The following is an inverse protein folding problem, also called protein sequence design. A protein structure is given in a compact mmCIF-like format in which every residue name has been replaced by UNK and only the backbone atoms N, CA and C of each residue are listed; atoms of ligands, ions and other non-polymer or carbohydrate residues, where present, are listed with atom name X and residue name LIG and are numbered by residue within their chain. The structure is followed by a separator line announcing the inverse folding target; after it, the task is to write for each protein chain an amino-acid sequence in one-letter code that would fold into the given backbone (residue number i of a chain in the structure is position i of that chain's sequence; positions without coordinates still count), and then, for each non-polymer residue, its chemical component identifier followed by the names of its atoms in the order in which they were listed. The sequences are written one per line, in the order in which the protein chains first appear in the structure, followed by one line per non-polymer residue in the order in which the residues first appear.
data_IF_183673134697
#
_entry.id   IF_183673134697
#
_cell.length_a   1.000
_cell.length_b   1.000
_cell.length_c   1.000
_cell.angle_alpha   90.00
_cell.angle_beta   90.00
_cell.angle_gamma   90.00
#
_symmetry.space_group_name_H-M   'P 1'
#
loop_
_entity.id
_entity.type
_entity.pdbx_description
1 polymer ?
#
# COMPACT_ATOMS: atom_id res chain seq x y z
N UNK A 1 -2.53 12.47 14.06
CA UNK A 1 -2.86 10.81 13.90
C UNK A 1 -3.07 10.28 12.34
N UNK A 2 -2.54 9.21 12.71
CA UNK A 2 -2.33 8.21 11.41
C UNK A 2 -3.23 6.82 11.22
N UNK A 3 -2.93 6.21 10.08
CA UNK A 3 -3.96 4.48 10.53
C UNK A 3 -2.52 3.62 9.51
N UNK A 4 -2.84 2.74 9.78
CA UNK A 4 -1.98 1.64 9.22
C UNK A 4 -2.85 0.85 8.76
N UNK A 5 -2.18 1.00 7.26
CA UNK A 5 -3.22 -0.36 6.23
C UNK A 5 -2.09 -1.60 5.61
N UNK A 6 -2.23 -2.47 6.58
CA UNK A 6 -1.67 -3.99 5.74
C UNK A 6 -1.95 -4.16 4.59
N UNK A 7 -1.26 -4.44 3.43
CA UNK A 7 -1.55 -5.20 2.37
C UNK A 7 -0.70 -6.52 2.29
N UNK A 8 -1.36 -7.18 1.61
CA UNK A 8 -0.78 -8.56 1.28
C UNK A 8 -0.93 -8.58 0.11
N UNK A 9 0.29 -8.81 -0.95
CA UNK A 9 0.24 -9.24 -2.54
C UNK A 9 -0.13 -10.73 -2.38
N UNK A 10 -0.61 -10.82 -3.21
CA UNK A 10 -0.87 -12.34 -3.43
C UNK A 10 0.20 -12.83 -4.41
N UNK A 11 0.66 -12.36 -5.28
CA UNK A 11 1.59 -12.75 -6.09
C UNK A 11 2.12 -11.76 -6.85
N UNK A 12 3.55 -11.73 -6.29
CA UNK A 12 4.54 -10.69 -6.80
C UNK A 12 5.61 -11.62 -8.45
N UNK A 13 5.18 -11.69 -9.37
CA UNK A 13 6.12 -12.48 -10.11
C UNK A 13 7.51 -12.43 -10.45
N UNK A 14 8.09 -11.37 -9.77
CA UNK A 14 9.67 -10.93 -10.10
C UNK A 14 9.72 -9.36 -8.93
N UNK A 15 10.98 -9.68 -8.62
CA UNK A 15 11.12 -7.95 -7.96
C UNK A 15 10.90 -6.75 -8.52
N UNK A 16 10.92 -6.71 -9.82
CA UNK A 16 10.59 -5.74 -10.96
C UNK A 16 9.09 -5.31 -10.11
N UNK A 17 8.57 -6.13 -10.15
CA UNK A 17 6.86 -5.88 -10.16
C UNK A 17 6.55 -5.26 -8.35
N UNK A 18 7.53 -5.80 -8.14
CA UNK A 18 7.46 -5.78 -6.48
C UNK A 18 8.26 -4.37 -6.31
N UNK A 19 9.07 -3.44 -6.68
CA UNK A 19 9.39 -2.66 -7.15
C UNK A 19 8.38 -1.25 -7.76
N UNK A 20 7.90 -1.64 -8.45
CA UNK A 20 7.11 -0.47 -9.73
C UNK A 20 5.93 -0.43 -8.57
N UNK A 21 5.56 -1.39 -7.62
CA UNK A 21 4.43 -1.80 -6.72
C UNK A 21 4.57 -0.66 -5.67
N UNK A 22 5.86 -0.58 -5.02
CA UNK A 22 6.10 -0.17 -3.97
C UNK A 22 6.56 1.80 -4.64
N UNK A 23 7.28 1.88 -6.01
CA UNK A 23 7.17 3.19 -6.38
C UNK A 23 5.83 3.73 -6.44
N UNK A 24 4.84 3.20 -6.85
CA UNK A 24 3.46 3.46 -6.52
C UNK A 24 2.65 3.53 -5.52
N UNK A 25 2.56 3.01 -4.89
CA UNK A 25 2.43 3.39 -3.92
C UNK A 25 3.16 4.82 -3.27
N UNK A 26 4.24 4.97 -2.68
CA UNK A 26 4.95 5.84 -2.17
C UNK A 26 4.45 7.71 -3.07
N UNK A 27 4.03 7.64 -4.18
CA UNK A 27 3.34 8.53 -5.00
C UNK A 27 1.96 8.67 -4.57
N UNK A 28 1.69 7.83 -3.72
CA UNK A 28 0.14 8.59 -3.29
C UNK A 28 0.40 9.37 -2.23
N UNK A 29 -0.39 10.28 -2.16
CA UNK A 29 -0.72 11.70 -1.37
C UNK A 29 -1.08 11.08 -0.40
N UNK A 30 -0.65 11.32 0.93
CA UNK A 30 -1.13 11.13 2.64
C UNK A 30 -0.23 10.00 2.76
N UNK A 31 0.63 9.28 2.13
CA UNK A 31 1.20 8.11 2.54
C UNK A 31 2.65 8.85 3.65
N UNK A 32 2.62 8.17 4.61
CA UNK A 32 3.62 9.10 5.47
C UNK A 32 4.93 7.96 5.41
N UNK A 33 4.53 6.60 5.18
CA UNK A 33 5.78 5.77 5.50
C UNK A 33 5.20 4.35 4.97
N UNK A 34 6.15 3.44 4.45
CA UNK A 34 5.87 2.16 3.92
C UNK A 34 6.86 1.63 4.80
N UNK A 35 6.54 0.30 4.91
CA UNK A 35 7.09 -0.83 5.40
C UNK A 35 7.03 -2.03 4.65
N UNK A 36 7.90 -2.83 4.68
CA UNK A 36 7.96 -4.54 4.81
C UNK A 36 8.33 -4.96 5.88
N UNK A 37 7.29 -5.93 6.37
CA UNK A 37 7.33 -6.64 7.45
C UNK A 37 6.61 -8.56 7.51
N UNK A 38 7.39 -9.52 7.53
CA UNK A 38 7.18 -10.63 7.32
C UNK A 38 6.52 -11.10 6.03
N UNK A 39 7.18 -10.36 5.07
CA UNK A 39 6.34 -10.88 3.54
C UNK A 39 4.87 -9.79 3.15
N UNK A 40 4.88 -8.89 3.97
CA UNK A 40 3.63 -8.31 4.16
C UNK A 40 4.00 -6.49 4.06
N UNK A 41 3.40 -5.73 3.29
CA UNK A 41 3.56 -4.44 3.58
C UNK A 41 2.62 -3.28 4.47
N UNK A 42 2.88 -2.79 5.32
CA UNK A 42 2.75 -1.75 6.23
C UNK A 42 2.80 -0.27 5.66
N UNK A 43 1.65 -0.05 5.40
CA UNK A 43 1.45 1.66 4.97
C UNK A 43 1.04 2.41 6.22
N UNK A 44 1.50 3.26 6.02
CA UNK A 44 1.22 4.13 6.73
C UNK A 44 0.01 5.60 6.54
N UNK A 45 -0.40 6.05 6.89
CA UNK A 45 -1.32 6.98 5.89
C UNK A 45 -1.61 7.96 7.51
N UNK A 46 -1.62 9.36 6.61
CA UNK A 46 -2.22 10.65 7.69
C UNK A 46 -3.81 10.11 7.71
N UNK A 47 -4.40 10.42 8.80
CA UNK A 47 -5.90 10.62 9.10
C UNK A 47 -6.45 11.40 8.12
N UNK A 48 -5.87 13.14 8.08
CA UNK A 48 -6.67 13.68 7.16
C UNK A 48 -6.97 13.36 5.63
N UNK A 49 -6.30 12.56 5.42
CA UNK A 49 -5.93 11.77 3.70
C UNK A 49 -6.54 10.68 3.70
N UNK A 50 -6.86 9.88 4.75
CA UNK A 50 -7.32 8.79 4.62
C UNK A 50 -8.05 7.90 3.66
N UNK A 51 -9.44 8.59 2.96
CA UNK A 51 -10.20 8.29 2.33
C UNK A 51 -9.54 8.29 0.83
N UNK A 52 -8.75 9.13 0.90
CA UNK A 52 -8.49 9.77 -0.50
C UNK A 52 -7.10 8.32 -0.49
N UNK A 53 -6.17 8.41 -0.18
CA UNK A 53 -5.28 7.44 0.09
C UNK A 53 -5.61 5.68 -0.03
N UNK A 54 -6.49 5.71 0.71
CA UNK A 54 -7.29 4.46 0.85
C UNK A 54 -7.85 4.25 -0.99
N UNK A 55 -8.33 4.98 -1.44
CA UNK A 55 -9.28 4.61 -2.48
C UNK A 55 -8.25 4.31 -3.61
N UNK A 56 -7.07 5.84 -3.77
CA UNK A 56 -5.33 5.02 -4.30
C UNK A 56 -4.96 3.92 -3.99
N UNK A 57 -4.93 3.56 -2.96
CA UNK A 57 -3.92 1.99 -2.24
C UNK A 57 -4.87 1.04 -3.14
N UNK A 58 -6.18 0.89 -2.82
CA UNK A 58 -6.84 0.39 -3.80
C UNK A 58 -7.15 0.42 -4.69
N UNK A 59 -7.41 0.89 -5.77
CA UNK A 59 -6.93 0.95 -7.20
C UNK A 59 -5.77 0.57 -7.85
N UNK A 60 -4.59 0.71 -6.69
CA UNK A 60 -3.12 0.03 -7.28
C UNK A 60 -3.39 -1.35 -6.85
N UNK A 61 -4.23 -1.79 -5.28
CA UNK A 61 -4.27 -3.29 -5.00
C UNK A 61 -4.90 -4.10 -6.22
N UNK A 62 -5.77 -3.48 -6.90
CA UNK A 62 -6.56 -3.96 -7.92
C UNK A 62 -5.79 -4.37 -8.86
N UNK A 63 -4.52 -3.77 -9.23
CA UNK A 63 -4.13 -4.21 -10.63
C UNK A 63 -3.16 -5.08 -10.69
N UNK A 64 -2.34 -5.19 -9.35
CA UNK A 64 -1.91 -6.39 -8.80
C UNK A 64 -2.42 -7.47 -7.97
N UNK A 65 -3.80 -7.53 -7.60
CA UNK A 65 -4.59 -8.47 -7.06
C UNK A 65 -4.18 -8.82 -5.45
N UNK A 66 -3.85 -7.57 -4.92
CA UNK A 66 -3.44 -7.46 -3.45
C UNK A 66 -4.45 -7.23 -2.58
N UNK A 67 -4.87 -7.98 -1.57
CA UNK A 67 -5.26 -7.70 -0.73
C UNK A 67 -5.20 -6.50 0.86
N UNK A 68 -6.18 -6.12 0.85
CA UNK A 68 -5.85 -4.94 1.74
C UNK A 68 -6.61 -5.05 3.12
N UNK A 69 -5.56 -5.08 4.54
CA UNK A 69 -6.57 -5.31 5.68
C UNK A 69 -5.97 -3.63 6.09
N UNK A 70 -6.64 -3.29 7.55
CA UNK A 70 -7.39 -2.05 8.05
C UNK A 70 -6.84 -2.12 9.47
N UNK A 71 -5.79 -2.17 9.72
CA UNK A 71 -5.63 -1.67 11.45
C UNK A 71 -6.00 -1.05 12.00
#
# INVERSE_FOLDING_TARGET
MNIEIEITAAVFKCQTDEDIFYQRLSKITGIKKIVTKDSKLIVSVFSTEKDQALADIRAICDIWHASINLM
#
